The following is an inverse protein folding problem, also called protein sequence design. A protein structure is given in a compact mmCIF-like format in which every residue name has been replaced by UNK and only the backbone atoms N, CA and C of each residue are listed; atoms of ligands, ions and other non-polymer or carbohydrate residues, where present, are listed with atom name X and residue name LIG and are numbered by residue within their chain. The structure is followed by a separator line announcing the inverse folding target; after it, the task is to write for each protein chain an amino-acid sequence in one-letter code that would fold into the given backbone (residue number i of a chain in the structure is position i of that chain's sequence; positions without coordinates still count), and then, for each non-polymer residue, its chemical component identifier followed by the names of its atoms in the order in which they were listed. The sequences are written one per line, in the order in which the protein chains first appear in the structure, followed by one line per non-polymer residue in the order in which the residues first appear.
data_IF_562588059797
#
_entry.id   IF_562588059797
#
_cell.length_a   1.000
_cell.length_b   1.000
_cell.length_c   1.000
_cell.angle_alpha   90.00
_cell.angle_beta   90.00
_cell.angle_gamma   90.00
#
_symmetry.space_group_name_H-M   'P 1'
#
loop_
_entity.id
_entity.type
_entity.pdbx_description
1 polymer ?
#
# COMPACT_ATOMS: atom_id res chain seq x y z
N UNK A 1 -17.06 11.93 5.54
CA UNK A 1 -15.69 11.08 5.89
C UNK A 1 -15.99 9.46 6.84
N UNK A 2 -14.81 9.06 6.31
CA UNK A 2 -15.28 7.41 7.03
C UNK A 2 -15.58 7.34 8.38
N UNK A 3 -16.59 6.35 8.61
CA UNK A 3 -17.46 6.44 10.09
C UNK A 3 -16.31 5.38 10.86
N UNK A 4 -15.66 4.45 10.30
CA UNK A 4 -14.30 3.82 11.16
C UNK A 4 -13.31 3.71 10.23
N UNK A 5 -12.26 3.20 10.88
CA UNK A 5 -11.06 3.10 10.48
C UNK A 5 -11.19 1.49 9.46
N UNK A 6 -10.26 1.68 8.47
CA UNK A 6 -10.00 0.29 8.02
C UNK A 6 -9.21 -0.67 8.86
N UNK A 7 -9.22 -2.22 8.89
CA UNK A 7 -8.16 -2.93 9.57
C UNK A 7 -6.98 -2.65 9.38
N UNK A 8 -6.30 -2.15 8.17
CA UNK A 8 -4.90 -1.67 8.71
C UNK A 8 -4.47 -0.32 9.17
N UNK A 9 -5.49 0.71 9.19
CA UNK A 9 -5.44 1.48 9.73
C UNK A 9 -5.80 1.44 10.84
N UNK A 10 -6.32 1.06 11.80
CA UNK A 10 -6.62 0.50 13.11
C UNK A 10 -5.11 -0.49 13.30
N UNK A 11 -4.78 -1.78 12.54
CA UNK A 11 -3.69 -2.19 13.42
C UNK A 11 -2.35 -1.39 13.81
N UNK A 12 -2.29 -0.36 12.35
CA UNK A 12 -1.13 0.85 12.19
C UNK A 12 -1.27 1.46 13.75
N UNK A 13 -2.43 1.98 13.69
CA UNK A 13 -2.55 3.03 14.98
C UNK A 13 -2.32 2.36 16.33
N UNK A 14 -2.93 0.66 16.26
CA UNK A 14 -2.56 0.44 18.14
C UNK A 14 -1.07 -0.32 17.72
N UNK A 15 -0.35 -0.28 16.53
CA UNK A 15 1.04 -0.28 16.84
C UNK A 15 2.24 1.10 16.98
N UNK A 16 1.38 1.83 17.18
CA UNK A 16 1.78 3.37 17.61
C UNK A 16 2.15 4.17 16.02
N UNK A 17 2.19 3.82 15.26
CA UNK A 17 1.87 4.63 14.09
C UNK A 17 1.05 5.92 14.06
N UNK A 18 1.94 6.92 13.88
CA UNK A 18 1.10 8.13 13.29
C UNK A 18 0.92 8.22 12.09
N UNK A 19 -0.84 8.07 11.46
CA UNK A 19 -0.72 8.49 10.00
C UNK A 19 -0.90 10.02 10.04
N UNK A 20 -0.14 10.44 8.83
CA UNK A 20 -0.04 11.44 8.30
C UNK A 20 -1.13 12.12 7.08
N UNK A 21 -1.78 10.90 6.65
CA UNK A 21 -2.94 11.77 5.66
C UNK A 21 -2.75 10.46 4.58
N UNK A 22 -3.31 10.73 3.41
CA UNK A 22 -3.63 10.21 2.46
C UNK A 22 -3.14 11.11 1.11
N UNK A 23 -2.13 10.09 0.17
CA UNK A 23 -1.45 10.02 -0.73
C UNK A 23 -2.22 10.39 -1.95
N UNK A 24 -2.06 10.91 -3.42
CA UNK A 24 -2.44 10.83 -4.64
C UNK A 24 -2.45 9.63 -5.16
N UNK A 25 -3.41 8.98 -5.48
CA UNK A 25 -4.01 7.84 -6.46
C UNK A 25 -4.31 8.11 -7.99
N UNK A 26 -4.00 7.26 -8.65
CA UNK A 26 -4.50 6.94 -10.24
C UNK A 26 -6.30 7.22 -9.92
N UNK A 27 -7.46 7.66 -10.80
CA UNK A 27 -8.32 8.00 -10.37
C UNK A 27 -9.20 6.36 -10.43
N UNK A 28 -9.78 6.03 -9.82
CA UNK A 28 -10.32 4.95 -9.73
C UNK A 28 -9.68 3.92 -10.05
N UNK A 29 -8.41 4.01 -9.33
CA UNK A 29 -7.34 2.96 -8.75
C UNK A 29 -6.93 2.46 -10.26
N UNK A 30 -7.71 2.57 -12.24
CA UNK A 30 -7.61 1.98 -12.79
C UNK A 30 -6.54 1.88 -13.63
N UNK A 31 -5.26 2.62 -13.68
CA UNK A 31 -4.18 2.40 -14.86
C UNK A 31 -2.99 2.73 -13.82
N UNK A 32 -1.97 1.66 -14.58
CA UNK A 32 -0.30 1.53 -13.89
C UNK A 32 -0.06 3.18 -13.75
N UNK A 33 -0.40 3.97 -14.52
CA UNK A 33 0.43 5.40 -14.38
C UNK A 33 -0.57 6.46 -13.54
N UNK A 34 0.58 6.98 -13.31
CA UNK A 34 0.05 8.13 -11.94
C UNK A 34 -0.50 9.56 -12.75
N UNK A 35 -2.02 8.95 -13.18
CA UNK A 35 -2.92 9.46 -13.64
C UNK A 35 -3.87 10.50 -13.11
N UNK A 36 -3.96 12.17 -12.74
CA UNK A 36 -5.54 12.73 -12.18
C UNK A 36 -5.56 13.80 -12.36
N UNK A 37 -7.32 13.71 -12.85
CA UNK A 37 -7.85 14.96 -13.17
C UNK A 37 -7.56 16.12 -12.18
N UNK A 38 -8.12 15.85 -10.57
CA UNK A 38 -7.72 16.57 -9.56
C UNK A 38 -6.51 16.77 -9.13
N UNK A 39 -5.34 15.75 -9.36
CA UNK A 39 -4.48 16.37 -8.72
C UNK A 39 -3.10 16.07 -9.35
N UNK A 40 -3.17 16.20 -10.64
CA UNK A 40 -2.43 16.31 -12.17
C UNK A 40 -1.71 15.32 -11.98
N UNK A 41 -0.57 15.08 -12.83
CA UNK A 41 -0.34 13.37 -12.67
C UNK A 41 1.54 13.38 -12.14
N UNK A 42 1.09 12.42 -11.41
CA UNK A 42 2.23 11.99 -10.42
C UNK A 42 3.40 12.26 -11.17
N UNK A 43 4.73 12.55 -10.85
CA UNK A 43 5.81 12.14 -11.49
C UNK A 43 7.21 11.84 -10.79
N UNK A 44 7.81 10.88 -11.47
CA UNK A 44 8.88 9.95 -10.76
C UNK A 44 10.08 11.61 -10.12
N UNK A 45 10.17 10.39 -8.44
CA UNK A 45 11.33 11.63 -7.77
C UNK A 45 12.87 12.02 -8.35
N UNK A 46 12.89 10.80 -9.45
CA UNK A 46 14.31 11.06 -9.95
C UNK A 46 14.41 11.19 -11.37
N UNK A 47 13.41 11.28 -11.88
CA UNK A 47 13.17 12.17 -13.28
C UNK A 47 11.79 12.76 -12.99
N UNK A 48 11.29 13.55 -12.94
CA UNK A 48 9.94 14.41 -13.32
C UNK A 48 9.56 14.58 -14.68
N UNK A 49 10.56 14.08 -15.63
CA UNK A 49 9.50 13.69 -16.98
C UNK A 49 9.06 12.02 -16.65
N UNK A 50 9.52 11.72 -16.32
CA UNK A 50 8.94 10.15 -16.30
C UNK A 50 7.40 9.99 -15.34
N UNK A 51 6.89 9.08 -15.52
CA UNK A 51 6.09 8.67 -14.85
C UNK A 51 6.28 7.91 -13.52
N UNK A 52 5.75 7.99 -12.44
CA UNK A 52 5.90 7.48 -10.97
C UNK A 52 5.07 5.81 -11.09
N UNK A 53 4.31 5.46 -11.86
CA UNK A 53 3.42 4.48 -11.91
C UNK A 53 2.14 5.06 -11.39
N UNK A 54 1.61 3.60 -10.95
CA UNK A 54 0.37 3.79 -10.33
C UNK A 54 -0.41 2.38 -10.31
N UNK A 55 -1.24 2.35 -9.50
CA UNK A 55 -2.49 3.55 -8.65
C UNK A 55 -1.87 4.26 -7.71
N UNK A 56 -1.01 3.25 -6.66
CA UNK A 56 -0.72 3.56 -5.74
C UNK A 56 0.56 5.20 -5.68
N UNK A 57 0.73 5.88 -6.65
CA UNK A 57 1.47 6.96 -7.03
C UNK A 57 2.37 7.55 -5.89
N UNK A 58 1.55 8.37 -5.55
CA UNK A 58 1.44 9.31 -4.31
C UNK A 58 2.29 8.94 -3.09
N UNK A 59 1.97 7.13 -2.73
CA UNK A 59 3.03 6.72 -1.60
C UNK A 59 4.16 6.02 -1.95
N UNK A 60 4.18 6.07 -3.12
CA UNK A 60 5.29 5.90 -4.34
C UNK A 60 6.55 6.95 -3.86
N UNK A 61 5.86 7.97 -4.55
CA UNK A 61 6.50 9.32 -4.39
C UNK A 61 6.76 9.49 -2.87
N UNK A 62 5.96 9.56 -2.06
CA UNK A 62 6.37 10.14 -1.02
C UNK A 62 7.65 9.24 -0.17
N UNK A 63 7.62 7.65 -0.14
CA UNK A 63 9.00 6.59 0.34
C UNK A 63 9.81 7.03 -0.38
N UNK A 64 10.21 7.13 -2.00
CA UNK A 64 11.13 7.49 -2.51
C UNK A 64 11.69 8.92 -2.40
N UNK A 65 10.81 9.93 -2.39
CA UNK A 65 11.32 11.31 -1.93
C UNK A 65 11.60 11.36 -0.42
N UNK A 66 11.94 10.39 0.58
CA UNK A 66 11.93 10.59 1.86
C UNK A 66 10.60 11.24 2.76
N UNK A 67 9.82 11.71 2.14
CA UNK A 67 8.81 12.21 2.67
C UNK A 67 8.20 11.71 4.54
N UNK A 68 8.35 10.40 3.97
CA UNK A 68 7.60 9.18 4.89
C UNK A 68 8.75 8.16 4.97
N UNK A 69 8.89 7.50 6.11
CA UNK A 69 9.55 6.04 5.80
C UNK A 69 8.83 4.68 5.18
N UNK A 70 7.52 5.30 5.16
CA UNK A 70 6.44 4.00 4.99
C UNK A 70 5.47 4.33 4.31
N UNK A 71 5.00 3.95 3.60
CA UNK A 71 3.44 4.15 3.30
C UNK A 71 2.64 2.81 2.64
N UNK A 72 1.23 2.93 2.89
CA UNK A 72 0.52 1.46 2.04
C UNK A 72 0.18 2.08 0.60
N UNK A 73 -0.32 1.10 -0.49
CA UNK A 73 -1.09 0.78 -1.01
C UNK A 73 -2.02 -0.23 -1.36
N UNK A 74 -2.88 -0.03 -2.29
CA UNK A 74 -3.84 -0.82 -2.77
C UNK A 74 -2.74 -2.07 -4.53
N UNK A 75 -3.62 -3.41 -4.40
CA UNK A 75 -2.80 -3.88 -5.61
C UNK A 75 -3.49 -5.01 -6.71
N UNK A 76 -4.76 -4.71 -7.42
CA UNK A 76 -5.09 -5.93 -7.76
C UNK A 76 -4.45 -6.19 -9.33
N UNK A 77 -3.51 -5.03 -9.41
CA UNK A 77 -3.08 -5.66 -10.84
C UNK A 77 -1.28 -4.99 -11.52
N UNK A 78 -0.63 -5.08 -10.35
CA UNK A 78 0.51 -3.94 -9.45
C UNK A 78 0.57 -2.62 -9.36
N UNK A 79 -0.27 -2.44 -8.69
CA UNK A 79 -0.74 -0.57 -8.39
C UNK A 79 -0.06 -0.94 -6.72
N UNK A 80 0.86 -1.71 -5.96
CA UNK A 80 1.67 -1.68 -5.36
C UNK A 80 2.85 -1.83 -5.94
N UNK A 81 3.15 -2.63 -6.60
CA UNK A 81 4.31 -3.23 -7.13
C UNK A 81 5.29 -2.47 -8.50
N UNK A 82 4.53 -1.80 -9.30
CA UNK A 82 4.48 -0.67 -10.11
C UNK A 82 5.13 0.40 -9.73
N UNK A 83 4.38 1.26 -8.80
CA UNK A 83 4.71 2.49 -8.60
C UNK A 83 5.93 2.01 -7.71
N UNK A 84 6.17 0.86 -6.55
CA UNK A 84 7.60 0.58 -6.19
C UNK A 84 8.76 0.40 -7.08
N UNK A 85 8.59 -0.04 -8.16
CA UNK A 85 9.46 -0.11 -9.02
C UNK A 85 9.85 0.72 -9.82
N UNK A 86 9.01 1.44 -10.32
CA UNK A 86 9.39 2.99 -10.93
C UNK A 86 10.01 3.93 -9.97
N UNK A 87 9.66 3.86 -8.85
CA UNK A 87 10.34 4.97 -8.14
C UNK A 87 11.72 4.39 -7.25
N UNK A 88 11.83 3.24 -7.02
CA UNK A 88 13.18 2.37 -6.46
C UNK A 88 12.79 2.00 -4.92
N UNK A 89 11.53 1.98 -4.93
CA UNK A 89 11.22 1.71 -3.22
C UNK A 89 10.81 0.47 -3.04
N UNK A 90 10.77 -0.49 -2.11
CA UNK A 90 10.60 -1.73 -2.00
C UNK A 90 8.78 -2.09 -2.09
N UNK A 91 8.60 -2.83 -2.54
CA UNK A 91 7.02 -2.67 -2.53
C UNK A 91 6.24 -4.37 -2.63
N UNK A 92 5.54 -4.70 -1.63
CA UNK A 92 5.28 -6.04 -0.78
C UNK A 92 3.66 -6.00 -1.61
N UNK A 93 3.35 -7.00 -2.35
CA UNK A 93 2.20 -7.57 -2.39
C UNK A 93 1.53 -8.97 -1.74
N UNK A 94 1.32 -8.90 -0.53
CA UNK A 94 0.88 -10.72 0.04
C UNK A 94 0.49 -11.32 -1.02
N UNK A 95 -0.13 -12.53 -0.28
CA UNK A 95 -1.34 -13.63 -0.86
C UNK A 95 -2.43 -12.93 0.04
N UNK A 96 -3.47 -13.44 -0.90
CA UNK A 96 -5.02 -13.36 -0.92
C UNK A 96 -5.57 -13.32 0.12
N UNK A 97 -6.19 -12.23 1.26
CA UNK A 97 -6.66 -12.42 2.50
C UNK A 97 -5.56 -12.58 3.56
N UNK A 98 -4.06 -12.49 3.74
CA UNK A 98 -3.13 -12.15 4.01
C UNK A 98 -3.19 -10.61 5.26
N UNK A 99 -3.34 -9.61 4.34
CA UNK A 99 -3.57 -8.49 4.60
C UNK A 99 -5.31 -8.20 4.87
N UNK A 100 -5.76 -7.88 5.68
CA UNK A 100 -7.41 -7.57 5.82
C UNK A 100 -7.82 -6.47 5.21
N UNK A 101 -8.80 -6.60 3.98
CA UNK A 101 -8.98 -5.70 3.43
C UNK A 101 -10.70 -5.04 3.62
N UNK A 102 -11.00 -3.86 3.99
CA UNK A 102 -12.53 -3.48 4.07
C UNK A 102 -12.14 -1.94 4.22
N UNK A 103 -13.26 -1.29 3.19
CA UNK A 103 -14.46 -1.97 2.73
C UNK A 103 -14.01 -2.64 1.46
N UNK A 104 -14.84 -3.49 1.23
CA UNK A 104 -14.85 -4.62 0.05
C UNK A 104 -14.82 -3.83 -1.24
N UNK A 105 -13.62 -4.07 -2.32
CA UNK A 105 -13.43 -3.60 -3.06
C UNK A 105 -14.26 -3.76 -4.57
N UNK A 106 -15.09 -3.62 -5.15
CA UNK A 106 -15.78 -4.02 -7.05
C UNK A 106 -14.56 -5.34 -7.48
N UNK A 107 -13.33 -5.00 -6.95
CA UNK A 107 -12.10 -6.18 -7.27
C UNK A 107 -11.76 -6.96 -6.44
N UNK A 108 -12.23 -7.09 -5.52
CA UNK A 108 -12.42 -8.24 -4.39
C UNK A 108 -11.29 -9.12 -4.53
N UNK A 109 -11.57 -9.81 -5.37
CA UNK A 109 -10.56 -11.52 -5.64
C UNK A 109 -9.49 -10.88 -5.87
N UNK A 110 -9.14 -9.58 -6.64
CA UNK A 110 -7.60 -9.23 -7.11
C UNK A 110 -7.30 -8.24 -6.10
N UNK A 111 -7.83 -7.80 -5.41
CA UNK A 111 -7.53 -6.48 -4.49
C UNK A 111 -6.73 -6.92 -2.95
N UNK A 112 -5.25 -6.34 -3.13
CA UNK A 112 -4.37 -6.53 -2.12
C UNK A 112 -4.19 -5.33 -1.29
N UNK A 113 -4.18 -5.19 0.08
CA UNK A 113 -3.29 -3.74 0.23
C UNK A 113 -1.66 -4.59 0.75
N UNK A 114 -0.87 -3.19 0.59
CA UNK A 114 0.66 -3.62 0.76
C UNK A 114 1.64 -2.50 1.29
N UNK A 115 2.81 -2.75 1.78
CA UNK A 115 3.21 -2.13 2.75
C UNK A 115 4.39 -1.43 1.14
N UNK A 116 4.59 -0.05 0.98
CA UNK A 116 5.60 0.59 0.23
C UNK A 116 6.82 1.54 1.90
N UNK A 117 7.76 0.75 1.01
CA UNK A 117 9.36 1.34 2.11
C UNK A 117 10.27 1.25 1.31
N UNK A 118 11.12 1.56 1.98
CA UNK A 118 12.74 1.84 1.36
C UNK A 118 13.25 0.74 1.28
N UNK A 119 13.13 0.05 2.66
CA UNK A 119 14.23 -1.22 3.03
C UNK A 119 13.11 -2.95 3.31
N UNK A 120 13.63 -3.86 2.89
CA UNK A 120 12.60 -4.85 3.08
C UNK A 120 12.79 -5.24 4.51
N UNK A 121 13.25 -4.70 5.42
CA UNK A 121 13.39 -5.29 7.03
C UNK A 121 12.04 -4.37 7.56
N UNK A 122 11.87 -2.52 7.09
CA UNK A 122 10.82 -2.08 7.12
C UNK A 122 9.36 -2.89 6.50
N UNK A 123 9.80 -2.83 5.47
CA UNK A 123 8.24 -3.86 4.62
C UNK A 123 7.74 -5.06 5.32
N UNK A 124 8.76 -6.20 6.08
CA UNK A 124 8.63 -7.05 6.73
C UNK A 124 8.37 -6.72 8.33
N UNK A 125 8.57 -5.71 8.88
CA UNK A 125 7.66 -4.90 10.10
C UNK A 125 6.35 -5.03 9.86
N UNK A 126 6.05 -3.95 8.68
CA UNK A 126 4.75 -3.70 8.54
C UNK A 126 3.97 -4.45 7.99
N UNK A 127 4.22 -5.69 7.61
CA UNK A 127 3.83 -6.56 6.75
C UNK A 127 3.47 -7.50 8.01
N UNK A 128 4.28 -8.31 8.90
CA UNK A 128 3.75 -8.36 10.26
C UNK A 128 2.70 -7.71 11.22
N UNK A 129 2.64 -6.66 11.14
CA UNK A 129 1.37 -5.83 11.90
C UNK A 129 0.50 -5.52 11.28
N UNK A 130 0.14 -6.05 9.84
CA UNK A 130 -0.82 -5.43 9.03
C UNK A 130 -1.67 -6.62 8.47
N UNK A 131 -0.75 -7.82 8.76
CA UNK A 131 -1.15 -9.19 8.49
C UNK A 131 -2.05 -10.02 9.59
N UNK A 132 -2.65 -11.39 9.20
CA UNK A 132 -3.59 -11.97 10.12
C UNK A 132 -4.68 -12.24 9.78
N UNK A 133 -5.96 -12.71 10.74
CA UNK A 133 -7.49 -12.77 10.72
C UNK A 133 -8.09 -11.62 11.72
N UNK A 134 -9.02 -11.00 10.79
CA UNK A 134 -10.00 -9.66 11.22
C UNK A 134 -11.29 -10.33 11.06
N UNK A 135 -12.27 -9.55 11.90
CA UNK A 135 -14.01 -10.33 11.96
C UNK A 135 -14.55 -9.88 10.75
N UNK A 136 -13.98 -9.27 9.50
CA UNK A 136 -14.49 -8.61 8.41
C UNK A 136 -14.29 -9.65 7.55
N UNK A 137 -13.32 -10.54 7.69
CA UNK A 137 -12.93 -11.22 6.71
C UNK A 137 -12.50 -13.05 6.84
N UNK A 138 -13.64 -13.52 6.25
CA UNK A 138 -14.27 -14.88 6.41
C UNK A 138 -12.42 -15.75 5.87
N UNK A 139 -11.91 -15.51 4.98
CA UNK A 139 -10.82 -16.19 4.29
C UNK A 139 -9.99 -15.91 5.19
N UNK A 140 -9.37 -17.51 5.94
CA UNK A 140 -7.97 -17.85 6.50
C UNK A 140 -6.90 -17.38 6.03
N UNK A 141 -6.07 -16.27 5.94
CA UNK A 141 -4.74 -16.51 5.95
C UNK A 141 -4.24 -17.49 6.83
N UNK A 142 -2.87 -18.59 6.02
CA UNK A 142 -2.61 -19.66 7.06
C UNK A 142 -1.98 -18.75 7.92
N UNK A 143 -1.62 -18.95 9.01
CA UNK A 143 -1.56 -19.01 10.57
C UNK A 143 0.14 -18.30 10.57
N UNK A 144 0.35 -17.77 11.41
CA UNK A 144 2.22 -17.11 11.94
C UNK A 144 3.41 -18.04 11.37
N UNK A 145 3.58 -16.97 10.42
CA UNK A 145 5.30 -17.08 10.37
C UNK A 145 5.65 -15.53 10.28
N UNK A 146 6.19 -15.10 11.20
CA UNK A 146 6.88 -13.34 11.29
C UNK A 146 7.71 -13.66 10.12
N UNK A 147 7.91 -12.71 9.19
CA UNK A 147 8.80 -11.71 8.25
C UNK A 147 9.93 -11.42 9.07
N UNK A 148 10.05 -10.85 10.08
CA UNK A 148 11.38 -10.51 11.04
C UNK A 148 12.30 -11.15 11.43
N UNK A 149 11.59 -12.81 11.80
CA UNK A 149 12.13 -14.04 12.76
C UNK A 149 13.43 -14.75 11.78
N UNK A 150 13.01 -14.20 9.80
CA UNK A 150 13.85 -15.23 9.48
C UNK A 150 15.01 -14.10 8.68
#
# INVERSE_FOLDING_TARGET
MPVQDAPIIRRLKNAGAIILGKTATTEFGWTGASTSRVFGNGRNPWDPALTSGGSSSGSAIAVAARMVPAALGSDGGGSVRIPGSFCGAFALKGTLGRIPTWPWSATEMLSHAGPITRTVRDSALLFDILSGPDRWITRRASPDESFLAR
#
